data_IF_033416996184
#
_entry.id   IF_033416996184
#
_cell.length_a   1.000
_cell.length_b   1.000
_cell.length_c   1.000
_cell.angle_alpha   90.00
_cell.angle_beta   90.00
_cell.angle_gamma   90.00
#
_symmetry.space_group_name_H-M   'P 1'
#
loop_
_entity.id
_entity.type
_entity.pdbx_description
1 polymer ?
#
# COMPACT_ATOMS: atom_id res chain seq x y z
N UNK A 1 26.64 -26.64 3.92
CA UNK A 1 26.13 -25.63 4.30
C UNK A 1 24.83 -25.43 2.89
N UNK A 2 23.92 -25.83 3.40
CA UNK A 2 22.63 -25.80 2.16
C UNK A 2 22.36 -24.79 1.72
N UNK A 3 22.28 -23.27 2.34
CA UNK A 3 22.02 -21.77 2.02
C UNK A 3 23.15 -21.41 0.92
N UNK A 4 23.95 -22.19 0.65
CA UNK A 4 24.93 -21.79 -0.22
C UNK A 4 25.11 -22.79 -2.03
N UNK A 5 24.19 -23.48 -2.16
CA UNK A 5 23.50 -24.01 -3.35
C UNK A 5 22.31 -22.64 -3.98
N UNK A 6 22.81 -22.32 -5.37
CA UNK A 6 21.57 -21.93 -6.05
C UNK A 6 21.65 -22.44 -7.48
N UNK A 7 20.67 -22.45 -7.87
CA UNK A 7 20.77 -22.76 -9.48
C UNK A 7 21.69 -21.86 -10.52
N UNK A 8 22.24 -22.88 -11.33
CA UNK A 8 23.52 -21.85 -12.16
C UNK A 8 22.58 -20.76 -13.11
N UNK A 9 21.37 -20.64 -13.20
CA UNK A 9 20.97 -19.45 -13.79
C UNK A 9 20.46 -18.66 -13.23
N UNK A 10 20.84 -18.33 -11.66
CA UNK A 10 20.74 -17.55 -10.34
C UNK A 10 20.94 -16.35 -11.04
N UNK A 11 20.43 -14.97 -10.59
CA UNK A 11 21.46 -13.84 -10.42
C UNK A 11 21.07 -13.60 -9.11
N UNK A 12 22.68 -12.99 -8.47
CA UNK A 12 22.22 -12.37 -7.15
C UNK A 12 22.74 -11.17 -7.29
N UNK A 13 21.88 -10.17 -6.73
CA UNK A 13 21.51 -9.01 -6.18
C UNK A 13 21.75 -8.33 -4.63
N UNK A 14 22.90 -7.70 -4.48
CA UNK A 14 23.27 -7.43 -3.72
C UNK A 14 22.83 -5.84 -3.24
N UNK A 15 22.10 -5.71 -1.65
CA UNK A 15 22.03 -4.18 -1.49
C UNK A 15 23.25 -3.46 -1.59
N UNK A 16 23.87 -2.70 -2.23
CA UNK A 16 24.80 -1.79 -2.38
C UNK A 16 24.79 -0.08 -2.38
N UNK A 17 25.35 0.42 -1.42
CA UNK A 17 25.29 1.88 -1.05
C UNK A 17 26.52 2.53 -1.30
N UNK A 18 27.18 3.57 -2.11
CA UNK A 18 28.73 3.65 -1.86
C UNK A 18 29.68 2.92 -2.11
N UNK A 19 29.02 1.59 -2.65
CA UNK A 19 30.21 0.56 -2.71
C UNK A 19 30.24 -0.53 -1.39
N UNK A 20 29.60 -0.03 -0.34
CA UNK A 20 29.67 -1.04 0.91
C UNK A 20 27.92 -1.75 0.95
N UNK A 21 28.28 -2.85 1.01
CA UNK A 21 27.51 -3.93 1.12
C UNK A 21 26.32 -3.77 2.41
N UNK A 22 25.11 -3.36 2.21
CA UNK A 22 24.04 -3.04 3.25
C UNK A 22 23.17 -4.17 3.94
N UNK A 23 23.62 -5.23 3.11
CA UNK A 23 22.69 -6.49 3.72
C UNK A 23 23.64 -7.66 3.55
N UNK A 24 23.87 -8.63 4.14
CA UNK A 24 24.83 -9.58 4.73
C UNK A 24 24.31 -10.90 3.84
N UNK A 25 23.32 -10.85 3.04
CA UNK A 25 22.87 -11.29 2.06
C UNK A 25 21.82 -10.97 0.36
N UNK A 26 22.17 -11.68 -0.62
CA UNK A 26 21.46 -10.81 -1.50
C UNK A 26 19.85 -11.63 -1.73
N UNK A 27 19.42 -10.87 -2.30
CA UNK A 27 18.36 -11.33 -3.31
C UNK A 27 18.70 -12.67 -4.43
N UNK A 28 18.24 -13.92 -4.61
CA UNK A 28 18.78 -14.93 -5.70
C UNK A 28 16.94 -14.62 -6.11
N UNK A 29 17.82 -14.75 -7.90
CA UNK A 29 16.37 -14.79 -9.12
C UNK A 29 16.94 -15.13 -9.90
N UNK A 30 15.45 -15.88 -10.29
CA UNK A 30 15.72 -16.70 -11.74
C UNK A 30 14.56 -16.32 -12.71
N UNK A 31 15.44 -15.59 -13.97
CA UNK A 31 14.45 -14.69 -14.61
C UNK A 31 13.36 -13.81 -13.63
N UNK A 32 12.25 -13.74 -13.72
CA UNK A 32 11.39 -12.46 -13.35
C UNK A 32 10.52 -13.71 -11.91
N UNK A 33 11.44 -14.58 -11.39
CA UNK A 33 11.39 -14.75 -10.07
C UNK A 33 12.19 -14.58 -8.62
N UNK A 34 11.60 -13.83 -7.64
CA UNK A 34 12.32 -13.02 -6.94
C UNK A 34 12.54 -13.67 -5.59
N UNK A 35 13.18 -13.93 -4.90
CA UNK A 35 13.71 -14.95 -3.42
C UNK A 35 13.66 -13.84 -2.39
N UNK A 36 12.43 -14.20 -1.71
CA UNK A 36 12.57 -13.04 -0.20
C UNK A 36 13.04 -14.19 0.64
N UNK A 37 13.50 -13.84 1.69
CA UNK A 37 13.77 -14.94 3.20
C UNK A 37 12.32 -14.66 3.58
N UNK A 38 11.99 -15.92 4.09
CA UNK A 38 10.36 -16.37 4.73
C UNK A 38 10.49 -15.33 5.76
N UNK A 39 11.41 -14.66 6.96
CA UNK A 39 11.58 -14.10 7.99
C UNK A 39 10.69 -12.29 7.92
N UNK A 40 9.56 -11.69 7.92
CA UNK A 40 9.14 -10.62 7.31
C UNK A 40 10.08 -9.34 7.87
N UNK A 41 10.79 -9.67 8.87
CA UNK A 41 11.41 -8.38 8.57
C UNK A 41 12.86 -8.20 8.25
N UNK A 42 13.08 -9.45 7.53
CA UNK A 42 14.31 -9.53 6.53
C UNK A 42 13.97 -9.50 5.50
N UNK A 43 12.73 -9.95 5.01
CA UNK A 43 11.96 -9.42 3.49
C UNK A 43 12.05 -7.81 3.87
N UNK A 44 11.15 -7.33 4.47
CA UNK A 44 10.77 -6.24 4.47
C UNK A 44 12.03 -5.28 4.07
N UNK A 45 13.35 -5.64 4.90
CA UNK A 45 14.42 -5.01 4.87
C UNK A 45 15.31 -5.09 3.52
N UNK A 46 15.06 -6.25 2.68
CA UNK A 46 15.79 -6.24 1.64
C UNK A 46 15.13 -5.72 0.31
N UNK A 47 14.13 -5.75 0.46
CA UNK A 47 12.56 -5.30 -0.29
C UNK A 47 12.62 -3.93 -0.12
N UNK A 48 12.66 -3.26 0.64
CA UNK A 48 12.70 -1.91 0.38
C UNK A 48 14.23 -1.42 0.23
N UNK A 49 15.28 -1.92 0.35
CA UNK A 49 16.65 -1.51 -0.27
C UNK A 49 17.07 -2.19 -1.62
N UNK A 50 16.33 -3.38 -2.73
CA UNK A 50 16.26 -3.67 -3.56
C UNK A 50 15.09 -3.36 -4.56
N UNK A 51 13.67 -2.83 -3.63
CA UNK A 51 13.16 -2.91 -4.95
C UNK A 51 13.40 -2.05 -6.14
N UNK A 52 13.74 -0.72 -6.28
CA UNK A 52 14.19 -0.16 -7.28
C UNK A 52 15.12 -0.37 -7.87
N UNK A 53 15.71 -1.72 -8.18
CA UNK A 53 16.93 -2.33 -8.38
C UNK A 53 16.17 -3.54 -8.82
N UNK A 54 14.92 -4.46 -8.35
CA UNK A 54 14.43 -5.43 -9.00
C UNK A 54 13.52 -5.38 -9.72
N UNK A 55 12.80 -4.18 -9.87
CA UNK A 55 11.25 -3.92 -10.38
C UNK A 55 11.64 -2.60 -10.58
N UNK A 56 11.10 -2.63 -12.50
CA UNK A 56 11.19 -1.49 -12.98
C UNK A 56 10.21 -1.53 -13.45
N UNK A 57 9.34 -0.19 -12.56
CA UNK A 57 8.06 0.15 -13.00
C UNK A 57 7.95 2.01 -12.87
N UNK A 58 7.63 2.27 -14.01
CA UNK A 58 6.70 3.45 -14.24
C UNK A 58 5.28 4.27 -13.91
N UNK A 59 4.79 2.80 -13.35
CA UNK A 59 3.49 3.48 -12.80
C UNK A 59 3.66 3.58 -11.34
N UNK A 60 3.34 4.57 -10.92
CA UNK A 60 2.57 4.91 -9.62
C UNK A 60 0.95 5.50 -9.49
N UNK A 61 1.01 4.98 -8.22
CA UNK A 61 -0.20 4.68 -7.63
C UNK A 61 -0.13 5.57 -6.87
N UNK A 62 -1.20 6.61 -6.38
CA UNK A 62 -1.71 7.40 -5.33
C UNK A 62 -2.70 6.61 -4.46
N UNK A 63 -2.57 6.65 -3.44
CA UNK A 63 -3.75 6.30 -2.16
C UNK A 63 -3.94 7.39 -1.21
N UNK A 64 -5.01 7.67 -0.68
CA UNK A 64 -5.82 8.01 0.37
C UNK A 64 -6.80 7.23 1.04
N UNK A 65 -6.70 7.67 2.95
CA UNK A 65 -7.50 6.65 3.37
C UNK A 65 -8.19 7.69 3.90
N UNK A 66 -9.74 7.52 3.95
CA UNK A 66 -10.32 7.96 5.16
C UNK A 66 -11.41 6.91 5.84
N UNK A 67 -11.15 7.75 7.08
CA UNK A 67 -12.04 6.82 7.99
C UNK A 67 -13.50 7.16 8.95
N UNK A 68 -14.27 6.36 8.55
CA UNK A 68 -15.61 6.41 9.28
C UNK A 68 -16.00 5.63 10.43
N UNK A 69 -16.58 6.57 11.54
CA UNK A 69 -17.80 5.85 12.84
C UNK A 69 -18.82 5.26 12.85
N UNK A 70 -19.49 5.30 11.44
CA UNK A 70 -20.01 4.52 11.26
C UNK A 70 -19.95 3.23 9.82
N UNK A 71 -21.40 2.43 9.81
CA UNK A 71 -21.03 1.32 9.01
C UNK A 71 -21.24 1.85 7.64
N UNK A 72 -20.80 0.61 6.88
CA UNK A 72 -20.28 0.93 4.93
C UNK A 72 -21.94 1.53 4.64
N UNK A 73 -22.79 0.65 5.14
CA UNK A 73 -24.00 0.71 4.33
C UNK A 73 -24.51 2.40 5.00
N UNK A 74 -23.96 2.38 5.82
CA UNK A 74 -24.41 4.31 5.63
C UNK A 74 -24.14 5.00 4.70
N UNK A 75 -22.50 4.90 4.39
CA UNK A 75 -22.10 5.97 3.29
C UNK A 75 -21.89 5.25 2.09
N UNK A 76 -22.82 3.85 1.72
CA UNK A 76 -22.72 3.36 0.46
C UNK A 76 -23.24 4.59 -0.31
N UNK A 77 -24.08 4.97 -0.63
CA UNK A 77 -24.74 5.97 -1.06
C UNK A 77 -23.46 6.94 -1.87
N UNK A 78 -22.81 7.37 -0.84
CA UNK A 78 -22.15 8.72 -1.34
C UNK A 78 -21.14 8.14 -2.00
N UNK A 79 -20.26 6.61 -1.64
CA UNK A 79 -19.08 5.63 -2.51
C UNK A 79 -19.79 5.76 -3.44
N UNK A 80 -20.69 4.96 -3.93
CA UNK A 80 -21.76 4.90 -5.68
C UNK A 80 -21.41 6.00 -5.82
N UNK A 81 -21.73 7.17 -5.46
CA UNK A 81 -21.84 8.33 -6.53
C UNK A 81 -20.09 8.75 -6.99
N UNK A 82 -19.21 8.50 -5.76
CA UNK A 82 -17.96 8.52 -6.28
C UNK A 82 -17.48 8.18 -7.03
N UNK A 83 -17.71 6.67 -7.08
CA UNK A 83 -17.57 5.80 -8.17
C UNK A 83 -17.99 5.64 -9.60
N UNK A 84 -19.01 6.33 -9.60
CA UNK A 84 -19.71 7.16 -10.92
C UNK A 84 -19.11 7.95 -11.26
N UNK A 85 -18.57 8.98 -10.75
CA UNK A 85 -18.23 10.26 -11.39
C UNK A 85 -16.62 10.24 -11.24
N UNK A 86 -15.81 9.53 -10.58
CA UNK A 86 -14.72 9.18 -11.19
C UNK A 86 -14.05 7.62 -11.17
N UNK A 87 -14.54 7.20 -12.51
CA UNK A 87 -14.43 5.77 -12.86
C UNK A 87 -12.59 5.41 -12.86
N UNK A 88 -12.23 6.31 -12.79
CA UNK A 88 -10.45 5.90 -12.61
C UNK A 88 -9.98 5.79 -11.04
N UNK A 89 -10.48 5.99 -10.16
CA UNK A 89 -10.16 5.90 -8.60
C UNK A 89 -10.39 4.41 -7.96
N UNK A 90 -10.24 3.76 -7.39
CA UNK A 90 -10.34 2.25 -7.67
C UNK A 90 -10.86 2.63 -5.52
N UNK A 91 -12.09 2.08 -5.16
CA UNK A 91 -12.59 2.41 -3.95
C UNK A 91 -12.70 0.92 -2.92
N UNK A 92 -12.25 1.07 -2.27
CA UNK A 92 -12.61 -0.29 -1.33
C UNK A 92 -12.72 0.09 -0.24
N UNK A 93 -13.30 -0.78 0.63
CA UNK A 93 -14.61 -0.61 2.01
C UNK A 93 -13.30 -2.07 3.24
N UNK A 94 -13.38 -1.60 4.06
CA UNK A 94 -12.35 -2.31 5.05
C UNK A 94 -12.65 -1.96 6.59
N UNK A 95 -14.00 -2.78 7.14
CA UNK A 95 -14.53 -2.76 7.57
C UNK A 95 -14.18 -3.21 9.06
N UNK A 96 -14.02 -2.94 9.83
CA UNK A 96 -12.97 -2.73 11.45
C UNK A 96 -13.52 -3.28 13.11
N UNK A 97 -14.14 -4.60 13.20
CA UNK A 97 -14.98 -4.68 13.87
C UNK A 97 -14.89 -4.41 15.53
N UNK A 98 -13.72 -4.48 16.25
CA UNK A 98 -13.28 -4.02 17.10
C UNK A 98 -12.60 -2.82 17.79
N UNK A 99 -12.89 -1.92 16.49
CA UNK A 99 -11.59 -0.48 16.83
C UNK A 99 -12.97 0.34 17.68
N UNK A 100 -12.57 1.05 18.67
CA UNK A 100 -13.32 2.11 19.28
C UNK A 100 -13.33 3.52 18.79
N UNK A 101 -12.13 3.86 17.48
CA UNK A 101 -12.57 5.04 16.93
C UNK A 101 -12.99 5.15 15.78
N UNK A 102 -12.92 4.33 14.99
CA UNK A 102 -13.34 3.98 13.51
C UNK A 102 -14.10 2.69 13.61
N UNK A 103 -15.51 2.13 12.33
CA UNK A 103 -15.80 1.34 12.20
C UNK A 103 -15.63 0.96 10.90
N UNK A 104 -15.65 1.64 9.68
CA UNK A 104 -14.49 1.39 8.38
C UNK A 104 -13.75 2.29 8.06
N UNK A 105 -12.80 1.78 7.50
CA UNK A 105 -11.34 2.40 6.70
C UNK A 105 -11.90 2.32 4.95
N UNK A 106 -12.28 3.53 4.06
CA UNK A 106 -12.33 3.63 2.77
C UNK A 106 -10.75 3.88 2.54
N UNK A 107 -10.81 3.18 1.17
CA UNK A 107 -9.23 3.66 0.58
C UNK A 107 -9.30 3.60 -0.87
N UNK A 108 -9.16 4.89 -1.33
CA UNK A 108 -8.99 5.65 -2.78
C UNK A 108 -7.81 5.30 -3.37
N UNK A 109 -7.48 5.09 -4.27
CA UNK A 109 -6.76 4.80 -5.37
C UNK A 109 -6.67 4.67 -6.77
N UNK A 110 -5.81 5.46 -7.41
CA UNK A 110 -5.56 5.57 -8.85
C UNK A 110 -4.26 5.79 -8.99
N UNK A 111 -3.54 5.19 -10.59
CA UNK A 111 -3.02 5.94 -11.16
C UNK A 111 -2.76 6.92 -11.26
N UNK A 112 -3.51 7.99 -11.27
CA UNK A 112 -3.89 9.93 -11.53
C UNK A 112 -3.88 10.14 -10.69
N UNK A 113 -2.82 11.14 -9.72
CA UNK A 113 -3.04 12.18 -8.74
C UNK A 113 -3.89 13.16 -8.69
N UNK A 114 -4.49 13.98 -9.34
CA UNK A 114 -5.34 14.68 -9.54
C UNK A 114 -7.02 14.28 -9.53
N UNK A 115 -7.14 13.11 -10.40
CA UNK A 115 -7.91 12.33 -10.38
C UNK A 115 -8.67 11.87 -8.34
N UNK A 116 -7.33 11.14 -8.35
CA UNK A 116 -7.87 10.50 -6.86
C UNK A 116 -7.87 11.44 -5.84
N UNK A 117 -7.16 12.65 -5.64
CA UNK A 117 -7.67 13.94 -4.98
C UNK A 117 -8.66 14.57 -5.06
N UNK A 118 -9.30 14.73 -6.24
CA UNK A 118 -10.56 15.29 -6.61
C UNK A 118 -11.68 14.21 -6.25
N UNK A 119 -11.56 13.09 -6.58
CA UNK A 119 -12.36 12.05 -5.64
C UNK A 119 -12.56 12.17 -4.22
N UNK A 120 -10.93 11.90 -3.92
CA UNK A 120 -11.08 12.25 -1.92
C UNK A 120 -11.92 13.63 -1.32
N UNK A 121 -11.46 14.85 -2.09
CA UNK A 121 -12.43 16.35 -1.80
C UNK A 121 -13.58 16.01 -1.56
N UNK A 122 -13.81 15.44 -3.16
CA UNK A 122 -15.66 14.65 -3.16
C UNK A 122 -16.41 13.77 -2.35
N UNK A 123 -15.44 13.18 -1.76
CA UNK A 123 -16.49 11.61 -0.63
C UNK A 123 -16.85 12.74 0.56
N UNK A 124 -15.74 13.42 1.29
CA UNK A 124 -15.25 14.71 2.48
C UNK A 124 -16.45 15.29 2.44
N UNK A 125 -17.17 15.80 1.22
CA UNK A 125 -17.67 16.87 0.84
C UNK A 125 -19.48 16.15 0.74
N UNK A 126 -19.30 14.94 0.32
CA UNK A 126 -20.96 14.46 0.03
C UNK A 126 -21.19 13.98 1.82
N UNK A 127 -20.19 13.27 2.44
CA UNK A 127 -20.29 12.17 3.46
C UNK A 127 -21.16 13.86 4.74
N UNK A 128 -21.60 13.75 5.34
CA UNK A 128 -21.36 14.41 6.71
C UNK A 128 -20.37 14.35 7.66
N UNK A 129 -19.93 15.79 8.37
CA UNK A 129 -18.99 15.65 8.83
C UNK A 129 -18.11 14.90 10.09
N UNK A 130 -19.25 14.82 11.12
CA UNK A 130 -19.65 13.79 12.05
C UNK A 130 -19.27 13.13 11.99
N UNK A 131 -19.26 12.23 10.81
CA UNK A 131 -18.81 10.45 11.16
C UNK A 131 -17.36 10.60 10.04
N UNK A 132 -17.12 11.55 9.77
CA UNK A 132 -15.28 11.57 9.53
C UNK A 132 -14.56 11.56 10.81
N UNK A 133 -13.72 10.55 10.46
CA UNK A 133 -12.66 10.14 11.96
C UNK A 133 -11.41 11.06 11.64
N UNK A 134 -11.01 12.22 12.11
CA UNK A 134 -9.64 12.62 11.96
C UNK A 134 -8.52 11.36 12.15
N UNK A 135 -7.27 11.62 11.47
CA UNK A 135 -6.27 10.50 11.47
C UNK A 135 -5.60 10.98 12.08
N UNK A 136 -5.21 11.78 13.24
CA UNK A 136 -4.45 12.46 13.92
C UNK A 136 -5.01 11.41 15.76
N UNK A 137 -5.96 10.55 15.78
CA UNK A 137 -6.44 9.81 16.75
C UNK A 137 -6.39 8.32 16.60
N UNK A 138 -5.55 8.55 15.75
CA UNK A 138 -4.94 6.79 15.82
C UNK A 138 -3.47 6.73 16.12
N UNK A 139 -2.84 7.86 16.33
CA UNK A 139 -1.50 7.23 16.31
C UNK A 139 -0.90 7.54 17.80
N UNK A 140 -1.68 8.35 18.55
CA UNK A 140 -1.52 8.31 20.01
C UNK A 140 -2.02 7.20 20.86
N UNK A 141 -0.73 6.44 20.55
CA UNK A 141 -0.41 4.84 21.06
C UNK A 141 1.08 5.08 21.96
#
# INVERSE_FOLDING_TARGET
MKLARVPKSSKLTFAQEDGELRTHYPNVSVRNVYMFPGIPQLCERLFDKLSGQLFETTNQFYTRNVYFNVTEEKIANALSLVVAEYPGVLIGSYPELFNRYYKVRIVLESSQEQEMEQAYVKLLQIVPREVIVPQEKFFNK
#
